data_IF_441919568733
#
_entry.id   IF_441919568733
#
_cell.length_a   1.000
_cell.length_b   1.000
_cell.length_c   1.000
_cell.angle_alpha   90.00
_cell.angle_beta   90.00
_cell.angle_gamma   90.00
#
_symmetry.space_group_name_H-M   'P 1'
#
loop_
_entity.id
_entity.type
_entity.pdbx_description
1 polymer ?
#
# COMPACT_ATOMS: atom_id res chain seq x y z
N UNK A 1 12.21 -6.05 4.34
CA UNK A 1 11.73 -6.29 3.29
C UNK A 1 11.53 -4.20 2.50
N UNK A 2 12.11 -4.67 1.38
CA UNK A 2 12.65 -2.82 0.61
C UNK A 2 10.74 -2.70 0.30
N UNK A 3 10.65 -1.54 1.11
CA UNK A 3 9.17 -0.77 0.18
C UNK A 3 9.74 -0.31 -1.01
N UNK A 4 8.87 -0.80 -1.72
CA UNK A 4 9.01 -0.74 -3.40
C UNK A 4 8.04 0.32 -3.39
N UNK A 5 8.59 1.76 -3.07
CA UNK A 5 8.44 2.88 -3.46
C UNK A 5 8.81 3.43 -5.15
N UNK A 6 7.52 4.42 -5.48
CA UNK A 6 7.46 4.61 -6.89
C UNK A 6 8.62 5.50 -6.68
N UNK A 7 9.04 6.12 -7.77
CA UNK A 7 10.55 6.98 -7.82
C UNK A 7 10.31 8.38 -7.65
N UNK A 8 9.16 8.95 -7.70
CA UNK A 8 8.64 9.98 -7.69
C UNK A 8 7.84 10.67 -5.84
N UNK A 9 8.44 9.57 -5.13
CA UNK A 9 7.88 9.69 -3.73
C UNK A 9 8.68 10.14 -3.21
N UNK A 10 7.84 11.42 -2.74
CA UNK A 10 8.51 12.25 -1.73
C UNK A 10 8.65 11.55 -0.25
N UNK A 11 7.61 11.37 0.13
CA UNK A 11 7.62 10.31 1.62
C UNK A 11 8.15 9.21 1.80
N UNK A 12 9.93 9.10 1.79
CA UNK A 12 10.07 7.81 2.33
C UNK A 12 9.74 7.27 3.49
N UNK A 13 10.12 6.28 3.65
CA UNK A 13 9.85 5.51 5.47
C UNK A 13 10.63 6.00 6.30
N UNK A 14 12.19 6.54 5.91
CA UNK A 14 12.88 6.99 6.76
C UNK A 14 12.75 8.62 6.91
N UNK A 15 11.76 9.90 6.09
CA UNK A 15 11.32 10.71 6.05
C UNK A 15 10.21 10.45 6.69
N UNK A 16 8.77 9.31 6.97
CA UNK A 16 7.82 9.44 7.79
C UNK A 16 8.17 8.97 9.36
N UNK A 17 9.47 8.20 9.42
CA UNK A 17 9.87 8.07 10.61
C UNK A 17 10.16 9.50 11.17
N UNK A 18 11.02 9.95 10.71
CA UNK A 18 11.54 11.37 11.24
C UNK A 18 9.89 12.27 11.21
N UNK A 19 9.29 12.24 10.69
CA UNK A 19 7.95 13.27 10.37
C UNK A 19 6.95 12.58 11.99
N UNK A 20 7.16 11.17 12.57
CA UNK A 20 6.68 10.76 13.64
C UNK A 20 7.33 11.16 14.80
N UNK A 21 8.57 10.85 14.68
CA UNK A 21 9.52 11.11 16.46
C UNK A 21 9.93 12.52 16.38
N UNK A 22 9.98 13.57 15.22
CA UNK A 22 10.69 14.94 15.36
C UNK A 22 9.41 15.66 16.66
N UNK A 23 9.80 16.37 17.11
CA UNK A 23 9.08 17.69 17.88
C UNK A 23 9.16 18.20 17.06
N UNK A 24 9.52 18.85 16.13
CA UNK A 24 10.44 20.45 15.28
C UNK A 24 8.47 21.04 14.83
N UNK A 25 8.73 22.43 14.79
CA UNK A 25 7.48 22.87 14.15
C UNK A 25 7.13 22.13 13.12
N UNK A 26 5.37 22.05 12.52
CA UNK A 26 5.30 21.34 11.43
C UNK A 26 5.50 22.79 10.11
N UNK A 27 5.38 23.79 10.20
CA UNK A 27 6.05 24.24 9.21
C UNK A 27 7.25 24.43 8.57
N UNK A 28 8.18 23.92 9.94
CA UNK A 28 9.81 23.85 9.56
C UNK A 28 10.14 22.64 8.79
N UNK A 29 9.42 21.30 9.16
CA UNK A 29 9.41 19.50 8.81
C UNK A 29 8.78 19.99 7.25
N UNK A 30 8.11 20.95 7.38
CA UNK A 30 7.09 21.01 5.50
C UNK A 30 8.35 21.60 5.06
N UNK A 31 8.62 22.54 5.12
CA UNK A 31 9.93 23.36 4.23
C UNK A 31 11.22 23.00 4.17
N UNK A 32 11.40 22.08 4.98
CA UNK A 32 12.60 20.94 5.15
C UNK A 32 12.35 19.75 4.05
N UNK A 33 11.82 19.28 3.87
CA UNK A 33 11.39 18.32 3.10
C UNK A 33 10.55 18.18 2.02
N UNK A 34 9.98 19.89 1.41
CA UNK A 34 9.30 20.30 0.67
C UNK A 34 7.81 19.64 0.25
N UNK A 35 7.18 19.46 1.60
CA UNK A 35 5.80 18.91 1.79
C UNK A 35 4.91 19.82 2.15
N UNK A 36 3.28 19.67 1.65
CA UNK A 36 2.37 20.28 2.57
C UNK A 36 2.20 19.70 4.26
N UNK A 37 2.15 21.03 4.70
CA UNK A 37 2.19 20.45 6.02
C UNK A 37 0.92 19.31 6.81
N UNK A 38 -0.15 19.69 5.95
CA UNK A 38 -1.25 18.58 6.12
C UNK A 38 -0.51 17.04 6.18
N UNK A 39 0.42 16.57 5.24
CA UNK A 39 1.66 15.82 5.54
C UNK A 39 2.11 15.56 6.43
N UNK A 40 2.11 16.19 7.19
CA UNK A 40 3.21 16.27 8.24
C UNK A 40 2.21 15.85 9.02
N UNK A 41 1.33 16.48 9.35
CA UNK A 41 0.20 16.37 10.44
C UNK A 41 -0.59 14.80 10.59
N UNK A 42 -0.65 14.39 9.49
CA UNK A 42 -1.15 12.98 9.01
C UNK A 42 -0.29 12.22 9.07
N UNK A 43 0.70 12.20 9.12
CA UNK A 43 1.96 11.12 9.47
C UNK A 43 2.52 10.88 10.50
N UNK A 44 2.27 12.87 11.98
CA UNK A 44 2.59 12.49 12.95
C UNK A 44 1.13 11.81 13.97
N UNK A 45 -0.24 11.90 13.21
CA UNK A 45 -1.22 10.84 13.30
C UNK A 45 -1.60 9.30 13.48
N UNK A 46 -0.46 9.08 12.49
CA UNK A 46 -0.33 7.55 11.95
C UNK A 46 0.32 6.62 13.41
N UNK A 47 -0.49 5.89 13.41
CA UNK A 47 0.57 4.45 14.68
C UNK A 47 1.51 3.88 13.73
N UNK A 48 1.47 3.58 12.19
CA UNK A 48 2.38 2.68 11.44
C UNK A 48 3.09 3.57 10.67
N UNK A 49 3.59 3.45 10.06
CA UNK A 49 4.77 3.70 8.83
C UNK A 49 4.88 3.19 8.10
N UNK A 50 4.34 1.55 7.68
CA UNK A 50 4.41 0.83 6.65
C UNK A 50 2.98 1.15 6.08
N UNK A 51 3.18 0.83 4.59
CA UNK A 51 2.03 0.97 3.64
C UNK A 51 1.27 -0.25 3.80
N UNK A 52 -0.07 0.12 4.34
CA UNK A 52 -0.73 -1.28 4.74
C UNK A 52 -1.44 -1.77 3.76
N UNK A 53 -1.67 -3.53 3.13
CA UNK A 53 -2.38 -3.61 1.89
C UNK A 53 -4.22 -2.71 1.48
N UNK A 54 -4.26 -2.22 0.30
CA UNK A 54 -5.43 -1.83 -0.30
C UNK A 54 -6.79 -2.56 0.06
N UNK A 55 -7.32 -2.83 0.53
CA UNK A 55 -8.84 -3.07 -0.04
C UNK A 55 -9.03 -4.16 1.67
N UNK A 56 -10.30 -5.04 0.85
CA UNK A 56 -10.82 -6.33 1.80
C UNK A 56 -9.45 -7.24 2.34
N UNK A 57 -9.22 -7.75 3.83
CA UNK A 57 -8.98 -8.39 3.87
C UNK A 57 -8.97 -9.77 3.83
N UNK A 58 -10.03 -10.07 3.42
CA UNK A 58 -9.70 -11.43 2.69
C UNK A 58 -10.29 -10.84 0.99
N UNK A 59 -9.43 -11.06 0.30
CA UNK A 59 -9.69 -11.23 -1.16
C UNK A 59 -10.25 -12.06 -1.65
N UNK A 60 -12.13 -11.98 -1.95
CA UNK A 60 -12.43 -12.83 -2.26
C UNK A 60 -13.58 -12.38 -3.20
N UNK A 61 -14.36 -13.18 -4.04
CA UNK A 61 -15.33 -12.81 -4.89
C UNK A 61 -16.38 -12.36 -4.08
N UNK A 62 -17.40 -11.82 -4.00
CA UNK A 62 -18.74 -11.47 -3.38
C UNK A 62 -19.74 -12.43 -4.30
N UNK A 63 -19.19 -12.69 -5.63
CA UNK A 63 -20.33 -13.28 -6.33
C UNK A 63 -20.19 -15.10 -6.61
N UNK A 64 -18.43 -15.06 -6.68
CA UNK A 64 -18.71 -16.63 -6.95
C UNK A 64 -18.75 -17.69 -5.48
N UNK A 65 -19.05 -19.04 -5.81
CA UNK A 65 -18.60 -19.50 -5.03
C UNK A 65 -16.71 -20.18 -4.60
N UNK A 66 -16.29 -20.78 -3.39
CA UNK A 66 -15.33 -20.82 -3.17
C UNK A 66 -14.49 -22.11 -4.48
N UNK A 67 -15.43 -22.89 -4.93
CA UNK A 67 -15.14 -24.06 -6.12
C UNK A 67 -14.85 -23.34 -7.22
N UNK A 68 -15.75 -22.61 -7.42
CA UNK A 68 -15.57 -21.73 -8.76
C UNK A 68 -14.52 -20.84 -8.49
N UNK A 69 -14.13 -20.03 -7.91
CA UNK A 69 -13.10 -18.99 -7.60
C UNK A 69 -11.59 -19.69 -7.67
N UNK A 70 -11.49 -21.36 -6.99
CA UNK A 70 -10.44 -22.05 -7.60
C UNK A 70 -10.38 -22.51 -8.70
N UNK A 71 -11.33 -23.04 -9.61
CA UNK A 71 -11.44 -23.18 -10.95
C UNK A 71 -10.79 -22.26 -11.67
N UNK A 72 -11.63 -21.11 -11.90
CA UNK A 72 -10.87 -20.17 -12.10
C UNK A 72 -9.38 -19.61 -12.03
N UNK A 73 -8.55 -19.71 -10.67
CA UNK A 73 -7.46 -19.08 -10.15
C UNK A 73 -6.79 -20.15 -10.74
N UNK A 74 -6.98 -21.56 -10.68
CA UNK A 74 -6.31 -22.77 -11.72
C UNK A 74 -6.20 -22.61 -13.19
N UNK A 75 -7.17 -22.43 -13.72
CA UNK A 75 -7.15 -22.31 -14.75
C UNK A 75 -6.32 -21.31 -15.58
N UNK A 76 -6.33 -20.05 -14.31
CA UNK A 76 -5.10 -18.54 -14.76
C UNK A 76 -3.88 -19.16 -14.95
N UNK A 77 -3.48 -19.83 -14.07
CA UNK A 77 -2.15 -19.93 -13.51
C UNK A 77 -1.69 -21.46 -15.03
N UNK A 78 -2.42 -22.17 -14.96
CA UNK A 78 -2.18 -23.52 -15.88
C UNK A 78 -2.10 -22.59 -17.49
N UNK A 79 -2.67 -21.50 -17.88
CA UNK A 79 -2.85 -21.14 -19.33
C UNK A 79 -2.00 -20.01 -18.93
N UNK A 80 -1.12 -19.47 -17.69
CA UNK A 80 -0.58 -18.35 -18.09
C UNK A 80 -0.86 -17.36 -18.52
N UNK A 81 -2.70 -17.01 -18.54
CA UNK A 81 -3.40 -15.63 -19.18
C UNK A 81 -3.02 -14.38 -18.05
N UNK A 82 -2.30 -13.59 -18.96
CA UNK A 82 -1.89 -12.14 -18.40
C UNK A 82 -2.95 -11.71 -17.37
N UNK A 83 -2.31 -11.25 -16.31
CA UNK A 83 -3.21 -10.41 -15.35
C UNK A 83 -3.93 -8.74 -15.16
N UNK A 84 -4.63 -8.95 -16.61
CA UNK A 84 -5.79 -8.01 -17.18
C UNK A 84 -6.62 -8.10 -16.05
N UNK A 85 -6.93 -6.80 -15.52
CA UNK A 85 -7.86 -6.05 -14.74
C UNK A 85 -9.27 -6.99 -13.68
N UNK A 86 -7.48 -8.25 -13.39
CA UNK A 86 -8.71 -8.91 -11.80
C UNK A 86 -7.25 -9.29 -11.06
N UNK A 87 -6.40 -8.23 -10.58
CA UNK A 87 -5.31 -8.76 -9.84
C UNK A 87 -5.97 -9.12 -8.18
N UNK A 88 -7.36 -9.43 -7.78
CA UNK A 88 -7.74 -9.77 -6.70
C UNK A 88 -7.47 -10.86 -6.29
N UNK A 89 -7.88 -11.92 -6.92
CA UNK A 89 -7.75 -13.63 -6.79
C UNK A 89 -6.43 -14.01 -6.68
N UNK A 90 -5.55 -13.67 -7.75
CA UNK A 90 -3.98 -14.24 -7.52
C UNK A 90 -3.25 -14.52 -6.43
N UNK A 91 -3.57 -13.13 -5.57
CA UNK A 91 -2.55 -13.34 -4.57
C UNK A 91 -2.42 -13.63 -3.03
N UNK A 92 -2.61 -15.34 -3.15
CA UNK A 92 -1.93 -16.15 -1.90
C UNK A 92 -0.65 -17.23 -2.42
N UNK A 93 -0.11 -16.80 -1.65
CA UNK A 93 1.40 -18.10 -1.92
C UNK A 93 0.52 -19.45 -0.97
#
# INVERSE_FOLDING_TARGET
>A
MGQVLHGSARTTHAIRAELQQSQASVAHLARKYGINEKTVLKWRKRQSLEDMPMGPKERRSTVLSPMEEAAIVALRVQARLPLGLSGILCARP
#
